data_IF_435275539881
#
_entry.id   IF_435275539881
#
_cell.length_a   1.000
_cell.length_b   1.000
_cell.length_c   1.000
_cell.angle_alpha   90.00
_cell.angle_beta   90.00
_cell.angle_gamma   90.00
#
_symmetry.space_group_name_H-M   'P 1'
#
loop_
_entity.id
_entity.type
_entity.pdbx_description
1 polymer ?
#
# COMPACT_ATOMS: atom_id res chain seq x y z
N UNK A 1 -15.00 -6.51 32.35
CA UNK A 1 -16.51 -6.71 32.77
C UNK A 1 -16.79 -5.19 31.25
N UNK A 2 -16.24 -4.19 30.96
CA UNK A 2 -17.32 -3.18 30.53
C UNK A 2 -16.79 -3.33 28.80
N UNK A 3 -15.37 -3.31 28.56
CA UNK A 3 -15.19 -4.03 27.08
C UNK A 3 -15.63 -5.52 26.54
N UNK A 4 -16.27 -6.21 27.50
CA UNK A 4 -17.27 -7.03 26.38
C UNK A 4 -18.46 -6.53 26.57
N UNK A 5 -19.14 -5.60 27.40
CA UNK A 5 -20.14 -5.51 27.14
C UNK A 5 -20.22 -4.46 25.73
N UNK A 6 -19.29 -3.45 25.47
CA UNK A 6 -19.37 -2.69 24.27
C UNK A 6 -19.04 -3.29 23.00
N UNK A 7 -18.25 -4.82 22.96
CA UNK A 7 -18.07 -5.63 22.19
C UNK A 7 -19.62 -6.09 21.84
N UNK A 8 -20.17 -6.48 22.35
CA UNK A 8 -21.18 -7.61 22.25
C UNK A 8 -22.46 -6.85 22.07
N UNK A 9 -22.63 -5.57 22.55
CA UNK A 9 -23.69 -4.35 21.78
C UNK A 9 -23.24 -3.91 20.22
N UNK A 10 -21.93 -3.30 19.70
CA UNK A 10 -21.22 -3.44 18.95
C UNK A 10 -21.20 -4.87 17.86
N UNK A 11 -21.28 -5.67 18.33
CA UNK A 11 -21.54 -7.01 17.02
C UNK A 11 -22.99 -7.19 17.04
N UNK A 12 -24.05 -6.69 17.79
CA UNK A 12 -25.78 -6.89 17.91
C UNK A 12 -26.12 -5.51 17.19
N UNK A 13 -25.54 -4.16 17.00
CA UNK A 13 -25.78 -3.48 16.36
C UNK A 13 -24.97 -3.61 14.66
N UNK A 14 -24.21 -4.44 14.64
CA UNK A 14 -23.44 -4.94 12.96
C UNK A 14 -24.62 -5.68 12.59
N UNK A 15 -24.70 -6.90 13.45
CA UNK A 15 -26.07 -8.21 13.28
C UNK A 15 -26.67 -7.22 12.64
N UNK A 16 -27.88 -6.51 13.06
CA UNK A 16 -28.61 -5.52 13.23
C UNK A 16 -28.86 -5.08 11.45
N UNK A 17 -27.69 -4.09 11.56
CA UNK A 17 -27.51 -3.47 10.19
C UNK A 17 -27.20 -4.67 8.88
N UNK A 18 -26.42 -5.28 9.31
CA UNK A 18 -26.37 -6.53 8.13
C UNK A 18 -27.79 -7.36 8.03
N UNK A 19 -28.22 -7.62 8.42
CA UNK A 19 -29.80 -8.59 8.51
C UNK A 19 -30.79 -7.44 7.67
N UNK A 20 -31.08 -6.31 8.12
CA UNK A 20 -31.49 -5.06 7.31
C UNK A 20 -30.93 -4.55 6.09
N UNK A 21 -29.96 -4.61 5.71
CA UNK A 21 -29.25 -3.97 4.51
C UNK A 21 -29.01 -5.42 3.70
N UNK A 22 -29.08 -6.54 4.17
CA UNK A 22 -29.25 -8.39 3.53
C UNK A 22 -30.87 -7.88 2.72
N UNK A 23 -32.02 -7.74 3.92
CA UNK A 23 -33.51 -7.64 3.30
C UNK A 23 -33.65 -6.54 2.43
N UNK A 24 -33.25 -5.25 2.78
CA UNK A 24 -33.36 -4.19 1.62
C UNK A 24 -32.93 -4.72 0.45
N UNK A 25 -31.56 -5.48 0.46
CA UNK A 25 -31.50 -5.98 -1.20
C UNK A 25 -32.08 -6.95 -1.55
N UNK A 26 -32.65 -8.16 -0.79
CA UNK A 26 -33.66 -9.28 -1.51
C UNK A 26 -34.60 -8.55 -1.69
N UNK A 27 -35.49 -7.73 -1.11
CA UNK A 27 -36.50 -7.17 -1.80
C UNK A 27 -36.42 -6.33 -2.73
N UNK A 28 -35.27 -5.44 -3.12
CA UNK A 28 -35.23 -4.62 -3.94
C UNK A 28 -34.83 -5.17 -5.02
N UNK A 29 -34.11 -6.60 -5.04
CA UNK A 29 -34.13 -7.65 -6.21
C UNK A 29 -35.19 -8.46 -6.55
N UNK A 30 -36.17 -8.69 -5.41
CA UNK A 30 -37.31 -9.20 -6.27
C UNK A 30 -38.27 -8.02 -7.01
N UNK A 31 -38.21 -7.01 -6.11
CA UNK A 31 -39.10 -5.91 -6.61
C UNK A 31 -39.05 -5.06 -8.03
N UNK A 32 -37.59 -5.47 -8.40
CA UNK A 32 -37.01 -4.69 -9.56
C UNK A 32 -36.66 -2.91 -9.18
N UNK A 33 -36.84 -2.97 -7.64
CA UNK A 33 -37.41 -1.46 -7.58
C UNK A 33 -35.80 -0.80 -6.38
N UNK A 34 -35.94 0.23 -5.98
CA UNK A 34 -34.94 0.35 -4.97
C UNK A 34 -35.53 0.69 -3.50
N UNK A 35 -35.63 -0.16 -2.40
CA UNK A 35 -35.69 -0.24 -0.95
C UNK A 35 -35.16 0.87 -0.03
N UNK A 36 -35.48 1.73 0.56
CA UNK A 36 -34.69 2.67 1.42
C UNK A 36 -33.40 2.99 0.54
N UNK A 37 -33.53 3.40 -0.67
CA UNK A 37 -32.11 3.54 -1.52
C UNK A 37 -31.27 2.49 -1.92
N UNK A 38 -31.57 1.39 -1.59
CA UNK A 38 -30.71 0.06 -1.44
C UNK A 38 -31.00 -0.64 -3.29
N UNK A 39 -30.19 -0.61 -4.16
CA UNK A 39 -30.53 -1.03 -5.16
C UNK A 39 -29.27 -2.60 -5.44
N UNK A 40 -30.33 -3.70 -5.79
CA UNK A 40 -29.22 -4.60 -5.97
C UNK A 40 -30.03 -4.99 -7.69
N UNK A 41 -29.27 -5.18 -8.76
CA UNK A 41 -29.37 -5.57 -9.63
C UNK A 41 -28.46 -6.84 -10.20
N UNK A 42 -28.88 -7.96 -10.61
CA UNK A 42 -28.31 -8.84 -11.28
C UNK A 42 -28.96 -8.87 -12.42
N UNK A 43 -27.55 -9.46 -13.50
CA UNK A 43 -28.27 -9.40 -14.78
C UNK A 43 -28.43 -10.57 -15.29
N UNK A 44 -27.58 -11.95 -14.82
CA UNK A 44 -27.52 -13.01 -15.13
C UNK A 44 -26.93 -13.94 -13.72
N UNK A 45 -28.07 -15.29 -13.65
CA UNK A 45 -27.83 -15.78 -12.54
C UNK A 45 -27.49 -17.35 -13.33
N UNK A 46 -26.17 -17.88 -12.87
CA UNK A 46 -26.31 -19.25 -12.73
C UNK A 46 -25.96 -20.00 -11.93
N UNK A 47 -26.07 -21.64 -12.01
CA UNK A 47 -25.63 -22.51 -10.57
C UNK A 47 -24.35 -21.74 -9.88
N UNK A 48 -23.32 -21.63 -10.01
CA UNK A 48 -21.94 -21.58 -10.25
C UNK A 48 -21.48 -19.98 -10.39
N UNK A 49 -22.44 -19.13 -11.31
CA UNK A 49 -21.36 -17.69 -11.73
C UNK A 49 -22.79 -16.86 -11.41
N UNK A 50 -22.44 -15.75 -11.40
CA UNK A 50 -23.03 -14.49 -11.51
C UNK A 50 -22.48 -13.36 -12.29
N UNK A 51 -23.16 -12.56 -13.12
CA UNK A 51 -23.09 -12.09 -14.00
C UNK A 51 -23.78 -10.44 -14.22
N UNK A 52 -23.11 -9.04 -14.36
CA UNK A 52 -23.62 -8.14 -14.66
C UNK A 52 -24.15 -7.58 -13.11
N UNK A 53 -23.46 -7.63 -11.83
CA UNK A 53 -24.44 -6.99 -10.78
C UNK A 53 -23.72 -5.88 -10.48
N UNK A 54 -24.68 -4.96 -9.89
CA UNK A 54 -24.36 -3.69 -9.97
C UNK A 54 -25.05 -3.36 -8.17
N UNK A 55 -24.73 -3.33 -6.95
CA UNK A 55 -25.10 -3.09 -5.90
C UNK A 55 -24.76 -1.72 -5.37
N UNK A 56 -26.13 -0.97 -4.87
CA UNK A 56 -25.95 0.51 -4.72
C UNK A 56 -26.43 0.76 -3.18
N UNK A 57 -25.37 1.06 -2.29
CA UNK A 57 -25.41 1.18 -0.51
C UNK A 57 -25.51 2.53 -0.63
N UNK A 58 -27.28 3.14 -0.59
CA UNK A 58 -26.76 4.61 0.52
C UNK A 58 -26.44 4.73 1.82
N UNK A 59 -25.69 6.29 1.60
CA UNK A 59 -25.66 6.66 3.40
C UNK A 59 -26.91 6.63 4.19
N UNK A 60 -26.94 6.28 4.88
CA UNK A 60 -28.03 5.80 6.09
C UNK A 60 -27.40 5.41 7.67
N UNK A 61 -27.98 5.88 8.48
CA UNK A 61 -27.52 5.07 9.80
C UNK A 61 -27.70 3.64 9.88
N UNK A 62 -28.49 3.45 9.12
CA UNK A 62 -29.03 2.06 9.19
C UNK A 62 -27.67 0.99 8.64
N UNK A 63 -27.38 1.44 7.52
CA UNK A 63 -26.05 0.93 6.67
C UNK A 63 -25.18 0.57 7.12
N UNK A 64 -24.33 -0.48 6.51
CA UNK A 64 -22.82 -1.03 6.96
C UNK A 64 -22.37 -0.12 6.48
N UNK A 65 -21.95 0.28 5.43
CA UNK A 65 -21.15 1.00 4.88
C UNK A 65 -21.83 2.44 4.72
N UNK A 66 -21.15 3.80 4.31
CA UNK A 66 -21.75 5.12 3.55
C UNK A 66 -21.79 4.71 2.23
N UNK A 67 -22.47 6.04 1.42
CA UNK A 67 -22.68 5.75 0.31
C UNK A 67 -21.55 4.55 -0.64
N UNK A 68 -21.77 3.72 -1.00
CA UNK A 68 -20.88 2.50 -1.55
C UNK A 68 -21.72 2.15 -2.95
N UNK A 69 -21.01 1.88 -3.84
CA UNK A 69 -21.46 1.84 -5.19
C UNK A 69 -20.88 0.56 -5.87
N UNK A 70 -20.82 -0.61 -5.84
CA UNK A 70 -20.23 -1.65 -5.93
C UNK A 70 -20.70 -2.61 -7.44
N UNK A 71 -20.03 -2.47 -8.69
CA UNK A 71 -20.26 -2.98 -10.14
C UNK A 71 -19.47 -4.33 -9.93
N UNK A 72 -19.95 -5.28 -11.18
CA UNK A 72 -18.47 -6.14 -11.52
C UNK A 72 -19.22 -6.74 -12.42
N UNK A 73 -18.56 -7.62 -13.47
CA UNK A 73 -19.29 -8.21 -14.82
C UNK A 73 -19.35 -9.29 -14.61
N UNK A 74 -18.72 -9.97 -13.93
CA UNK A 74 -18.96 -11.68 -13.48
C UNK A 74 -17.93 -11.92 -12.24
N UNK A 75 -18.56 -12.93 -11.67
CA UNK A 75 -18.29 -13.83 -10.35
C UNK A 75 -18.36 -14.99 -10.70
N UNK A 76 -17.34 -15.49 -10.79
CA UNK A 76 -18.00 -17.13 -10.79
C UNK A 76 -16.92 -18.16 -9.09
N UNK A 77 -17.65 -19.36 -8.97
CA UNK A 77 -17.10 -20.34 -7.84
C UNK A 77 -16.75 -21.79 -8.83
N UNK A 78 -15.44 -21.90 -8.33
CA UNK A 78 -15.31 -23.38 -8.88
C UNK A 78 -14.69 -23.87 -7.65
N UNK A 79 -15.24 -24.73 -6.85
CA UNK A 79 -15.08 -25.66 -6.87
C UNK A 79 -14.50 -26.82 -7.10
N UNK A 80 -12.74 -27.21 -6.36
CA UNK A 80 -12.00 -28.01 -6.63
C UNK A 80 -11.62 -28.96 -5.97
N UNK A 81 -12.07 -30.34 -6.07
CA UNK A 81 -11.71 -31.49 -5.06
C UNK A 81 -10.41 -31.49 -4.85
N UNK A 82 -10.39 -31.32 -3.63
CA UNK A 82 -8.45 -31.61 -3.56
C UNK A 82 -7.75 -32.90 -3.82
N UNK A 83 -6.75 -32.21 -4.44
CA UNK A 83 -6.31 -33.29 -6.04
C UNK A 83 -5.05 -34.16 -4.82
N UNK A 84 -5.26 -35.07 -3.64
CA UNK A 84 -4.42 -35.64 -3.05
C UNK A 84 -2.79 -36.23 -4.20
N UNK A 85 -2.79 -35.21 -4.76
CA UNK A 85 -1.01 -35.96 -5.39
C UNK A 85 -0.19 -36.61 -4.26
N UNK A 86 0.09 -37.74 -3.92
CA UNK A 86 1.53 -37.94 -3.38
C UNK A 86 2.50 -37.47 -4.01
N UNK A 87 2.81 -36.78 -3.00
CA UNK A 87 4.04 -36.06 -3.45
C UNK A 87 5.28 -37.25 -4.12
N UNK A 88 5.53 -36.47 -4.73
CA UNK A 88 6.41 -37.36 -6.21
C UNK A 88 7.77 -36.64 -5.78
N UNK A 89 8.33 -37.76 -4.78
CA UNK A 89 9.99 -36.75 -4.51
C UNK A 89 10.93 -35.92 -5.71
N UNK A 90 10.98 -35.19 -4.75
CA UNK A 90 11.62 -33.94 -6.13
C UNK A 90 12.82 -33.93 -6.88
N UNK A 91 12.53 -34.72 -8.01
CA UNK A 91 13.59 -34.68 -8.94
C UNK A 91 13.93 -33.79 -9.74
N UNK A 92 13.24 -32.51 -9.48
CA UNK A 92 13.92 -31.12 -10.07
C UNK A 92 14.19 -30.18 -8.79
N UNK A 93 14.60 -28.65 -8.93
CA UNK A 93 14.46 -27.59 -8.52
C UNK A 93 13.37 -26.86 -8.71
N UNK A 94 12.60 -27.07 -9.98
CA UNK A 94 11.16 -25.98 -10.14
C UNK A 94 10.22 -27.13 -9.58
N UNK A 95 10.04 -27.98 -8.74
CA UNK A 95 8.66 -28.59 -8.39
C UNK A 95 8.40 -27.62 -6.92
N UNK A 96 9.41 -26.88 -6.58
CA UNK A 96 8.97 -26.00 -5.40
C UNK A 96 7.85 -24.87 -5.73
N UNK A 97 6.89 -25.07 -7.21
CA UNK A 97 6.06 -24.30 -7.54
C UNK A 97 4.63 -25.11 -7.59
N UNK A 98 4.65 -25.96 -6.92
CA UNK A 98 3.15 -26.89 -7.06
C UNK A 98 2.21 -25.80 -6.44
N UNK A 99 1.32 -25.54 -6.79
CA UNK A 99 0.55 -24.38 -5.83
C UNK A 99 -0.40 -25.35 -4.80
N UNK A 100 -0.37 -24.91 -3.99
CA UNK A 100 -0.91 -25.27 -2.53
C UNK A 100 -3.07 -25.92 -2.86
N UNK A 101 -2.97 -26.87 -2.14
CA UNK A 101 -4.17 -27.79 -2.39
C UNK A 101 -5.56 -26.60 -2.64
N UNK A 102 -6.01 -25.85 -3.26
CA UNK A 102 -6.91 -25.08 -3.28
C UNK A 102 -8.72 -26.02 -3.57
N UNK A 103 -9.32 -25.95 -2.17
CA UNK A 103 -10.74 -26.32 -2.38
C UNK A 103 -11.87 -25.52 -3.12
N UNK A 104 -11.62 -24.15 -3.32
CA UNK A 104 -12.61 -23.06 -3.86
C UNK A 104 -11.69 -22.36 -4.19
N UNK A 105 -11.87 -22.06 -6.00
CA UNK A 105 -11.41 -20.79 -6.30
C UNK A 105 -12.62 -20.04 -6.86
N UNK A 106 -12.62 -18.36 -6.36
CA UNK A 106 -13.20 -17.37 -6.75
C UNK A 106 -12.72 -16.64 -7.78
N UNK A 107 -13.67 -16.52 -8.89
CA UNK A 107 -12.83 -15.53 -9.87
C UNK A 107 -13.92 -14.20 -9.85
N UNK A 108 -13.12 -12.94 -9.71
CA UNK A 108 -14.37 -11.28 -10.31
C UNK A 108 -13.79 -11.01 -11.33
N UNK A 109 -14.03 -10.50 -12.14
CA UNK A 109 -13.59 -9.41 -13.04
C UNK A 109 -14.84 -8.47 -13.01
N UNK A 110 -13.45 -7.13 -13.36
CA UNK A 110 -13.89 -5.96 -13.80
C UNK A 110 -14.96 -5.32 -12.61
N UNK A 111 -14.29 -5.54 -11.46
CA UNK A 111 -14.91 -4.94 -10.13
C UNK A 111 -14.42 -3.40 -10.04
N UNK A 112 -15.82 -2.82 -9.85
CA UNK A 112 -15.51 -1.46 -9.40
C UNK A 112 -16.00 -1.08 -7.95
N UNK A 113 -15.76 -0.45 -6.99
CA UNK A 113 -16.15 0.04 -5.72
C UNK A 113 -15.68 1.38 -5.71
N UNK A 114 -17.00 1.86 -5.79
CA UNK A 114 -16.58 3.14 -5.73
C UNK A 114 -17.58 3.63 -4.27
N UNK A 115 -17.01 4.07 -3.24
CA UNK A 115 -17.40 5.06 -1.83
C UNK A 115 -17.71 6.51 -1.79
N UNK A 116 -17.75 7.01 -1.02
CA UNK A 116 -17.70 8.48 -0.54
C UNK A 116 -16.23 9.03 -0.17
N UNK A 117 -15.31 8.00 -0.02
CA UNK A 117 -14.18 8.31 0.28
C UNK A 117 -12.72 8.00 -0.84
N UNK A 118 -13.32 6.85 -1.52
CA UNK A 118 -12.37 6.52 -2.50
C UNK A 118 -13.17 5.76 -3.68
N UNK A 119 -12.23 5.56 -5.03
CA UNK A 119 -13.00 4.60 -5.34
C UNK A 119 -11.46 3.34 -6.06
N UNK A 120 -12.12 1.59 -5.78
CA UNK A 120 -11.54 1.00 -6.02
C UNK A 120 -11.67 -0.06 -7.35
N UNK A 121 -10.46 -0.44 -7.98
CA UNK A 121 -11.14 -0.92 -9.17
C UNK A 121 -9.54 -2.60 -9.44
N UNK A 122 -10.32 -3.46 -9.94
CA UNK A 122 -9.72 -4.28 -10.37
C UNK A 122 -10.45 -4.97 -11.61
N UNK A 123 -9.29 -5.14 -12.39
CA UNK A 123 -9.82 -5.95 -13.89
C UNK A 123 -9.97 -7.68 -13.76
N UNK A 124 -9.41 -8.08 -12.87
CA UNK A 124 -9.35 -9.60 -12.74
C UNK A 124 -8.99 -9.79 -11.15
N UNK A 125 -9.99 -10.41 -10.38
CA UNK A 125 -9.29 -10.61 -9.14
C UNK A 125 -9.69 -12.46 -8.69
N UNK A 126 -8.75 -13.38 -8.40
CA UNK A 126 -8.99 -14.52 -8.40
C UNK A 126 -8.28 -14.85 -7.02
N UNK A 127 -8.90 -15.42 -6.12
CA UNK A 127 -8.95 -15.80 -4.89
C UNK A 127 -9.09 -17.46 -4.53
N UNK A 128 -8.23 -18.16 -4.23
CA UNK A 128 -7.87 -19.60 -3.35
C UNK A 128 -7.97 -19.75 -2.51
N UNK A 129 -9.23 -20.04 -1.84
CA UNK A 129 -9.46 -20.85 -0.72
C UNK A 129 -8.77 -22.02 -0.30
N UNK A 130 -7.97 -22.33 0.51
CA UNK A 130 -6.83 -23.25 0.62
C UNK A 130 -7.55 -24.34 1.58
N UNK A 131 -7.96 -25.47 1.46
CA UNK A 131 -8.75 -26.38 2.71
C UNK A 131 -7.50 -26.23 3.59
N UNK A 132 -8.08 -26.49 4.81
CA UNK A 132 -7.28 -26.42 6.14
C UNK A 132 -5.79 -26.29 5.88
N UNK A 133 -4.80 -25.73 7.20
CA UNK A 133 -3.38 -25.09 6.71
C UNK A 133 -2.86 -26.01 7.97
N UNK A 134 -3.78 -27.72 7.90
CA UNK A 134 -2.91 -28.40 9.44
C UNK A 134 -2.83 -29.76 8.84
N UNK A 135 -3.17 -30.51 7.88
CA UNK A 135 -3.31 -31.60 7.19
C UNK A 135 -2.34 -32.33 6.68
N UNK A 136 -1.52 -31.37 6.47
CA UNK A 136 0.10 -31.67 5.48
C UNK A 136 1.32 -31.79 6.35
N UNK A 137 1.53 -32.78 7.10
CA UNK A 137 3.02 -33.29 8.43
C UNK A 137 4.08 -32.38 7.52
N UNK A 138 4.17 -31.71 6.54
CA UNK A 138 5.18 -30.59 5.75
C UNK A 138 5.52 -29.15 6.15
N UNK A 139 3.88 -29.03 6.35
CA UNK A 139 3.98 -27.56 6.69
C UNK A 139 3.26 -27.12 8.14
N UNK A 140 4.15 -27.15 8.68
CA UNK A 140 3.28 -27.20 10.32
C UNK A 140 3.75 -25.86 10.32
N UNK A 141 2.27 -25.19 10.42
CA UNK A 141 1.67 -23.94 11.00
C UNK A 141 2.20 -22.38 10.44
N UNK A 142 2.57 -22.21 9.23
CA UNK A 142 2.50 -20.76 8.58
C UNK A 142 1.52 -20.32 7.44
N UNK A 143 0.81 -21.25 6.99
CA UNK A 143 0.35 -20.68 5.23
C UNK A 143 -1.12 -20.25 5.93
N UNK A 144 -1.14 -19.35 4.80
CA UNK A 144 -2.07 -18.17 4.69
C UNK A 144 -3.93 -18.82 4.72
N UNK A 145 -4.67 -19.11 4.94
CA UNK A 145 -6.51 -19.49 4.33
C UNK A 145 -6.59 -19.01 2.88
N UNK A 146 -5.96 -18.06 2.26
CA UNK A 146 -6.59 -17.35 1.56
C UNK A 146 -5.39 -16.83 1.07
N UNK A 147 -4.94 -17.59 -1.05
CA UNK A 147 -4.31 -16.21 -1.83
C UNK A 147 -4.92 -15.63 -2.53
N UNK A 148 -4.75 -14.39 -2.63
CA UNK A 148 -5.44 -13.53 -3.49
C UNK A 148 -4.37 -12.57 -4.51
N UNK A 149 -4.98 -13.19 -5.77
CA UNK A 149 -4.36 -11.81 -6.89
C UNK A 149 -5.15 -11.12 -7.36
N UNK A 150 -4.53 -10.01 -7.53
CA UNK A 150 -5.51 -8.83 -8.09
C UNK A 150 -4.55 -8.50 -9.33
N UNK A 151 -5.32 -8.37 -10.06
CA UNK A 151 -4.74 -7.65 -11.72
C UNK A 151 -5.17 -6.59 -11.82
N UNK A 152 -4.88 -5.50 -12.25
CA UNK A 152 -5.00 -4.16 -12.64
C UNK A 152 -5.61 -3.85 -11.39
N UNK A 153 -4.91 -3.61 -10.24
CA UNK A 153 -5.73 -3.23 -9.14
C UNK A 153 -5.18 -1.56 -9.38
N UNK A 154 -6.71 -0.44 -8.90
CA UNK A 154 -6.41 0.24 -9.32
C UNK A 154 -7.36 1.38 -8.02
N UNK A 155 -6.40 2.12 -6.99
CA UNK A 155 -6.99 2.83 -5.57
C UNK A 155 -6.86 3.94 -5.72
N UNK A 156 -7.82 4.80 -5.99
CA UNK A 156 -7.85 6.34 -6.00
C UNK A 156 -8.72 6.39 -4.46
N UNK A 157 -7.96 7.59 -3.58
CA UNK A 157 -8.36 8.31 -2.60
C UNK A 157 -8.60 9.90 -2.77
N UNK A 158 -9.60 9.78 -2.32
CA UNK A 158 -10.09 11.19 -2.77
C UNK A 158 -9.39 12.47 -1.56
N UNK A 159 -9.26 11.79 -0.29
CA UNK A 159 -8.05 12.94 0.60
C UNK A 159 -7.48 11.77 1.81
N UNK A 160 -6.43 12.24 2.11
CA UNK A 160 -5.26 11.41 2.86
C UNK A 160 -6.18 11.68 3.77
N UNK A 161 -6.92 12.18 5.10
CA UNK A 161 -7.80 12.35 5.76
C UNK A 161 -8.63 11.05 5.82
N UNK A 162 -9.68 10.97 4.96
CA UNK A 162 -10.66 10.15 4.76
C UNK A 162 -10.13 8.88 4.20
N UNK A 163 -9.15 8.27 4.45
CA UNK A 163 -8.58 6.89 3.95
C UNK A 163 -9.35 5.68 4.17
N UNK A 164 -9.70 5.16 4.31
CA UNK A 164 -10.61 3.82 4.19
C UNK A 164 -9.80 2.90 5.41
N UNK A 165 -10.14 2.49 6.82
CA UNK A 165 -9.36 1.83 7.83
C UNK A 165 -8.42 0.85 7.06
N UNK A 166 -9.03 0.00 6.33
CA UNK A 166 -8.15 -1.32 5.89
C UNK A 166 -7.12 -0.80 5.43
N UNK A 167 -7.17 0.81 4.57
CA UNK A 167 -5.79 1.21 4.02
C UNK A 167 -4.71 2.01 4.62
N UNK A 168 -5.60 2.36 5.74
CA UNK A 168 -4.91 3.06 6.33
C UNK A 168 -3.79 2.19 7.28
N UNK A 169 -4.68 0.71 7.82
CA UNK A 169 -3.95 0.00 8.50
C UNK A 169 -2.63 -0.64 7.60
N UNK A 170 -3.02 -0.89 6.19
CA UNK A 170 -2.39 -1.56 5.05
C UNK A 170 -1.22 -0.41 5.39
N UNK A 171 -1.11 1.34 5.11
CA UNK A 171 -0.04 1.48 5.05
C UNK A 171 0.62 1.62 6.51
N UNK A 172 -0.37 1.83 7.72
CA UNK A 172 0.52 1.65 8.80
C UNK A 172 1.33 0.31 8.77
N UNK A 173 0.86 -0.82 8.33
CA UNK A 173 1.89 -2.00 8.12
C UNK A 173 3.67 -1.74 7.32
N UNK A 174 2.93 -1.57 6.13
CA UNK A 174 3.86 -0.91 5.54
C UNK A 174 5.05 -0.06 6.05
N UNK A 175 4.68 1.14 6.03
CA UNK A 175 5.62 2.22 6.80
C UNK A 175 6.18 1.69 8.33
N UNK A 176 5.12 0.68 9.53
CA UNK A 176 6.19 0.34 9.85
C UNK A 176 6.97 -1.12 9.36
N UNK A 177 7.04 -1.27 8.77
CA UNK A 177 8.06 -2.68 8.17
C UNK A 177 9.40 -2.04 7.47
N UNK A 178 8.93 -0.91 6.60
CA UNK A 178 10.24 0.24 6.48
C UNK A 178 11.11 0.90 7.44
N UNK A 179 10.05 1.31 8.54
CA UNK A 179 10.93 1.71 9.69
C UNK A 179 11.40 1.21 10.87
N UNK A 180 11.06 -0.22 11.02
CA UNK A 180 11.18 -0.85 11.86
C UNK A 180 11.35 -2.50 11.77
N UNK A 181 11.40 -2.95 10.25
CA UNK A 181 11.74 -4.11 10.09
C UNK A 181 13.39 -4.46 9.51
N UNK A 182 13.40 -5.95 9.14
CA UNK A 182 14.47 -6.08 8.42
C UNK A 182 14.17 -6.07 6.68
N UNK A 183 15.57 -5.24 5.92
CA UNK A 183 15.45 -5.45 4.56
C UNK A 183 16.25 -6.52 4.39
N UNK A 184 15.37 -7.79 3.22
CA UNK A 184 16.29 -8.48 3.10
C UNK A 184 17.25 -8.65 1.95
N UNK A 185 16.27 -7.59 1.12
CA UNK A 185 16.73 -7.09 -0.39
C UNK A 185 16.32 -6.34 -0.95
N UNK A 186 17.59 -5.26 -1.77
CA UNK A 186 17.38 -3.95 -1.60
C UNK A 186 18.38 -3.78 -3.21
N UNK A 187 18.64 -3.87 -4.43
CA UNK A 187 18.99 -3.59 -5.87
C UNK A 187 19.26 -2.42 -5.76
N UNK A 188 18.30 -1.33 -6.06
CA UNK A 188 18.52 -0.12 -6.60
C UNK A 188 17.41 0.83 -5.99
N UNK A 189 17.95 2.02 -5.49
CA UNK A 189 17.24 3.29 -5.48
C UNK A 189 17.42 4.42 -5.77
N UNK A 190 16.37 5.05 -6.44
CA UNK A 190 16.74 6.64 -6.80
C UNK A 190 15.92 7.68 -6.15
N UNK A 191 16.03 8.32 -6.14
CA UNK A 191 15.31 9.91 -5.55
C UNK A 191 15.82 11.39 -6.20
N UNK A 192 14.50 11.47 -6.67
CA UNK A 192 14.80 12.97 -7.79
C UNK A 192 13.93 13.86 -7.13
N UNK A 193 14.19 15.19 -6.76
CA UNK A 193 13.56 15.97 -6.17
C UNK A 193 13.76 17.69 -7.19
N UNK A 194 12.29 17.70 -7.90
CA UNK A 194 12.15 18.78 -8.72
C UNK A 194 11.68 20.05 -7.86
N UNK A 195 12.37 20.96 -8.15
CA UNK A 195 11.38 22.37 -7.81
C UNK A 195 10.71 23.56 -9.23
N UNK A 196 9.39 23.62 -9.26
CA UNK A 196 8.84 24.54 -9.96
C UNK A 196 9.99 26.18 -9.80
N UNK A 197 9.73 26.38 -11.17
CA UNK A 197 9.82 27.68 -11.62
C UNK A 197 9.62 28.49 -10.73
N UNK A 198 8.29 28.85 -10.04
CA UNK A 198 7.79 30.08 -8.94
C UNK A 198 8.64 29.69 -7.91
N UNK A 199 8.55 28.45 -7.21
CA UNK A 199 9.75 28.12 -6.02
C UNK A 199 11.20 28.82 -6.14
N UNK A 200 11.64 29.18 -6.95
CA UNK A 200 12.80 29.71 -7.32
C UNK A 200 13.19 31.02 -6.90
N UNK A 201 11.88 31.84 -7.64
CA UNK A 201 11.57 32.94 -7.39
C UNK A 201 11.80 33.58 -6.06
N UNK A 202 10.78 33.32 -5.35
CA UNK A 202 10.16 33.36 -3.97
C UNK A 202 11.08 33.49 -3.09
N UNK A 203 12.41 33.02 -2.93
CA UNK A 203 13.57 33.05 -2.00
C UNK A 203 14.50 34.27 -2.68
N UNK A 204 14.33 34.68 -3.53
CA UNK A 204 15.24 36.44 -4.20
C UNK A 204 14.70 37.46 -3.50
N UNK A 205 13.36 37.27 -3.40
CA UNK A 205 12.30 38.37 -2.49
C UNK A 205 12.35 39.12 -0.96
N UNK A 206 13.19 37.51 -0.31
CA UNK A 206 13.09 38.11 1.35
C UNK A 206 14.54 38.54 1.39
N UNK A 207 15.24 38.15 0.59
CA UNK A 207 16.93 39.15 0.31
C UNK A 207 16.24 40.64 0.14
N UNK A 208 15.76 41.44 0.79
CA UNK A 208 15.17 42.41 0.66
C UNK A 208 16.41 43.54 0.60
N UNK A 209 16.55 44.81 -0.11
CA UNK A 209 17.56 45.29 -0.76
C UNK A 209 17.78 46.55 0.94
N UNK A 210 17.35 46.14 1.79
CA UNK A 210 17.49 46.75 2.97
C UNK A 210 18.18 46.41 4.21
N UNK A 211 19.04 45.18 4.12
CA UNK A 211 20.31 44.96 5.29
C UNK A 211 21.20 45.57 4.35
N UNK A 212 21.64 47.14 4.58
CA UNK A 212 22.49 47.68 5.16
C UNK A 212 23.77 47.19 5.99
N UNK A 213 24.51 46.52 5.25
CA UNK A 213 26.10 46.38 6.25
C UNK A 213 25.81 47.48 7.84
N UNK A 214 25.39 46.73 8.52
CA UNK A 214 25.46 47.58 9.90
C UNK A 214 27.42 47.52 10.16
N UNK A 215 27.77 48.46 9.41
CA UNK A 215 29.48 48.35 9.76
C UNK A 215 30.03 47.86 11.38
N UNK A 216 30.00 47.02 11.32
CA UNK A 216 30.86 46.26 12.18
C UNK A 216 32.19 47.15 12.67
N UNK A 217 31.76 48.49 13.73
CA UNK A 217 32.42 49.21 14.30
C UNK A 217 33.57 48.77 15.06
N UNK A 218 35.11 48.94 13.82
CA UNK A 218 36.35 48.75 14.40
C UNK A 218 36.31 49.29 15.85
N UNK A 219 36.01 48.20 17.14
CA UNK A 219 36.35 49.13 18.79
C UNK A 219 37.81 48.46 18.83
N UNK A 220 38.88 49.04 18.89
CA UNK A 220 40.05 48.84 19.51
C UNK A 220 40.21 48.14 20.88
N UNK A 221 40.53 46.95 20.80
CA UNK A 221 40.94 46.17 22.25
C UNK A 221 42.25 45.81 21.49
N UNK A 222 43.31 46.31 22.25
CA UNK A 222 44.62 45.38 22.44
C UNK A 222 44.74 44.45 22.86
N UNK A 223 45.13 42.82 22.46
CA UNK A 223 45.09 41.81 23.23
C UNK A 223 46.38 41.37 22.51
N UNK A 224 47.53 41.30 23.09
CA UNK A 224 48.28 40.53 22.55
C UNK A 224 48.09 38.96 22.89
N UNK A 225 48.13 38.35 21.93
CA UNK A 225 47.85 36.73 21.80
C UNK A 225 48.80 35.87 20.60
N UNK A 226 50.03 35.91 20.98
CA UNK A 226 51.08 34.87 20.31
C UNK A 226 50.66 33.34 20.18
N UNK A 227 50.10 32.98 18.65
CA UNK A 227 50.80 31.53 18.29
C UNK A 227 51.13 31.64 17.00
N UNK A 228 52.59 31.77 16.66
CA UNK A 228 53.02 31.30 15.74
C UNK A 228 52.39 29.72 15.39
N UNK A 229 53.09 28.79 14.32
CA UNK A 229 53.63 27.67 13.68
C UNK A 229 52.07 26.90 12.86
N UNK A 230 52.66 26.51 12.09
CA UNK A 230 52.23 25.84 10.70
C UNK A 230 51.46 26.53 9.59
N UNK A 231 51.77 26.44 8.38
CA UNK A 231 52.77 25.85 7.59
C UNK A 231 51.98 26.41 6.31
N UNK A 232 53.08 26.55 5.37
CA UNK A 232 52.89 27.06 4.20
C UNK A 232 53.20 25.98 2.99
N UNK A 233 52.54 25.79 2.00
CA UNK A 233 52.65 25.32 0.69
C UNK A 233 51.17 24.35 0.35
N UNK A 234 51.02 24.39 -0.98
CA UNK A 234 51.12 24.66 -1.97
C UNK A 234 49.69 24.56 -3.14
N UNK A 235 50.27 25.20 -4.33
CA UNK A 235 49.54 25.80 -5.47
C UNK A 235 49.18 24.33 -5.58
N UNK A 236 48.12 24.13 -5.94
CA UNK A 236 47.68 23.03 -6.71
C UNK A 236 47.30 23.20 -8.37
N UNK A 237 47.57 23.36 -9.38
CA UNK A 237 47.29 23.94 -10.33
C UNK A 237 46.17 23.49 -10.72
N UNK A 238 45.47 24.39 -11.75
CA UNK A 238 44.05 24.19 -12.28
C UNK A 238 44.41 23.34 -13.68
N UNK A 239 43.97 22.05 -13.89
CA UNK A 239 43.75 21.23 -14.57
C UNK A 239 42.46 21.96 -15.53
N UNK A 240 42.40 22.13 -16.71
CA UNK A 240 40.97 22.39 -17.15
C UNK A 240 40.50 21.32 -18.52
N UNK A 241 40.40 20.06 -18.13
CA UNK A 241 39.95 19.06 -19.22
C UNK A 241 39.01 18.21 -18.36
N UNK A 242 38.32 18.91 -18.03
CA UNK A 242 36.84 17.93 -17.66
C UNK A 242 35.21 17.48 -18.78
N UNK A 243 36.24 16.64 -18.87
CA UNK A 243 35.76 15.70 -20.12
C UNK A 243 34.05 15.21 -19.85
N UNK A 244 33.54 15.85 -20.96
CA UNK A 244 32.22 15.46 -21.36
C UNK A 244 31.93 14.17 -21.55
N UNK A 245 31.51 13.87 -19.74
CA UNK A 245 30.59 12.69 -19.42
C UNK A 245 29.58 12.74 -19.20
N UNK A 246 28.47 13.43 -20.72
CA UNK A 246 27.33 13.22 -20.55
C UNK A 246 26.86 12.05 -20.59
N UNK A 247 26.24 10.94 -19.38
CA UNK A 247 25.34 10.39 -18.88
C UNK A 247 24.18 10.48 -19.65
N UNK A 248 23.95 10.70 -20.80
CA UNK A 248 23.39 9.75 -21.71
C UNK A 248 22.88 8.59 -21.96
N UNK A 249 22.29 8.26 -21.13
CA UNK A 249 22.09 6.64 -21.08
C UNK A 249 20.71 5.89 -20.03
N UNK A 250 20.36 6.94 -19.35
CA UNK A 250 19.58 6.40 -18.55
C UNK A 250 17.90 6.74 -19.29
N UNK A 251 17.72 5.41 -19.59
CA UNK A 251 16.55 5.15 -20.52
C UNK A 251 15.70 5.03 -19.82
N UNK A 252 14.89 6.12 -19.20
CA UNK A 252 13.97 6.24 -18.07
C UNK A 252 12.60 5.68 -19.05
N UNK A 253 12.26 4.53 -18.38
CA UNK A 253 11.37 3.84 -18.57
C UNK A 253 10.03 4.58 -19.00
N UNK A 254 9.14 3.80 -19.64
CA UNK A 254 7.72 4.46 -19.96
C UNK A 254 6.73 5.26 -19.31
N UNK A 255 7.34 5.28 -18.04
CA UNK A 255 6.52 6.67 -16.98
C UNK A 255 6.42 8.24 -16.96
N UNK A 256 7.70 8.12 -17.35
CA UNK A 256 8.17 9.76 -18.33
C UNK A 256 7.38 9.96 -19.00
N UNK A 257 6.37 8.89 -19.77
CA UNK A 257 5.90 9.55 -21.31
C UNK A 257 4.92 10.91 -21.29
N UNK A 258 4.26 11.34 -20.46
CA UNK A 258 3.94 12.77 -20.33
C UNK A 258 4.19 13.40 -19.09
N UNK A 259 5.35 14.04 -18.95
CA UNK A 259 5.46 14.96 -18.04
C UNK A 259 4.77 15.92 -17.94
N UNK A 260 3.60 16.25 -16.82
CA UNK A 260 2.47 16.77 -17.01
C UNK A 260 2.72 18.32 -16.92
N UNK A 261 2.71 19.28 -18.11
CA UNK A 261 2.85 20.51 -18.38
C UNK A 261 3.37 21.42 -17.25
N UNK A 262 4.82 21.46 -16.72
CA UNK A 262 5.16 21.59 -15.75
C UNK A 262 4.68 23.20 -14.98
N UNK A 263 4.15 23.74 -15.93
CA UNK A 263 3.41 25.07 -15.62
C UNK A 263 3.14 25.41 -14.15
N UNK A 264 2.94 25.09 -13.50
CA UNK A 264 2.30 24.93 -12.13
C UNK A 264 2.47 23.69 -10.35
N UNK A 265 3.58 23.32 -11.29
CA UNK A 265 3.87 22.47 -10.27
C UNK A 265 5.25 23.24 -9.08
N UNK A 266 5.28 23.43 -8.01
CA UNK A 266 6.02 23.83 -7.27
C UNK A 266 6.82 23.41 -6.18
N UNK A 267 6.71 21.52 -6.24
CA UNK A 267 8.05 20.53 -5.71
C UNK A 267 7.30 19.30 -6.23
N UNK A 268 8.35 18.91 -7.10
CA UNK A 268 7.56 17.32 -7.19
C UNK A 268 9.06 16.30 -7.06
N UNK A 269 8.74 15.50 -6.36
CA UNK A 269 9.28 14.37 -5.64
C UNK A 269 9.07 12.99 -6.29
N UNK A 270 10.29 12.43 -7.19
CA UNK A 270 10.33 10.80 -7.32
C UNK A 270 10.93 10.26 -6.86
N UNK A 271 10.61 9.19 -6.32
CA UNK A 271 11.27 8.19 -5.69
C UNK A 271 11.09 7.02 -6.52
N UNK A 272 12.47 5.75 -6.47
CA UNK A 272 12.15 4.77 -7.24
C UNK A 272 13.02 3.54 -6.67
N UNK A 273 12.19 2.12 -6.64
CA UNK A 273 12.97 1.29 -5.75
C UNK A 273 12.91 -0.06 -6.40
N UNK A 274 14.06 -1.21 -6.98
CA UNK A 274 13.57 -2.26 -7.30
C UNK A 274 14.25 -3.57 -6.50
N UNK A 275 13.38 -4.68 -6.73
CA UNK A 275 13.82 -5.57 -5.54
C UNK A 275 13.32 -5.28 -4.60
N UNK A 276 12.56 -4.70 -3.67
CA UNK A 276 12.52 -4.53 -2.36
C UNK A 276 11.76 -5.93 -1.74
N UNK A 277 12.84 -6.69 -0.77
CA UNK A 277 12.17 -7.56 0.35
C UNK A 277 12.11 -6.92 1.78
N UNK A 278 11.44 -7.06 2.11
CA UNK A 278 11.32 -6.60 3.88
C UNK A 278 10.49 -7.53 4.33
N UNK A 279 11.21 -7.47 5.68
CA UNK A 279 10.58 -8.39 6.82
C UNK A 279 9.93 -7.72 7.78
N UNK A 280 8.49 -8.05 7.91
CA UNK A 280 7.86 -7.18 9.02
C UNK A 280 8.39 -7.49 10.35
N UNK A 281 9.37 -8.43 11.00
CA UNK A 281 9.41 -9.45 11.84
C UNK A 281 8.50 -10.09 12.90
N UNK A 282 7.12 -9.95 11.97
CA UNK A 282 6.12 -10.86 12.79
C UNK A 282 6.18 -11.95 11.75
N UNK A 283 7.16 -12.12 10.80
CA UNK A 283 7.06 -13.21 9.69
C UNK A 283 5.84 -13.13 8.24
N UNK A 284 5.84 -11.72 7.74
CA UNK A 284 5.35 -11.41 6.53
C UNK A 284 6.55 -10.73 5.99
N UNK A 285 7.03 -11.36 5.01
CA UNK A 285 7.87 -10.66 3.82
C UNK A 285 6.63 -9.88 2.80
N UNK A 286 7.26 -8.49 2.80
CA UNK A 286 6.57 -7.38 1.87
C UNK A 286 7.67 -7.37 0.80
N UNK A 287 7.54 -7.97 -0.51
CA UNK A 287 8.15 -7.45 -1.51
C UNK A 287 7.81 -7.22 -2.85
N UNK A 288 8.42 -6.17 -3.19
CA UNK A 288 8.35 -5.13 -4.71
C UNK A 288 9.39 -5.82 -5.80
N UNK A 289 9.14 -6.04 -6.58
CA UNK A 289 9.66 -6.40 -8.04
C UNK A 289 10.01 -4.97 -8.78
N UNK A 290 9.15 -3.83 -8.81
CA UNK A 290 9.56 -2.22 -8.58
C UNK A 290 8.73 -1.59 -7.94
N UNK A 291 9.11 -0.32 -7.20
CA UNK A 291 8.10 0.65 -6.87
C UNK A 291 8.35 2.22 -7.31
N UNK A 292 7.79 2.67 -8.12
CA UNK A 292 7.96 4.20 -8.32
C UNK A 292 6.31 4.77 -7.57
N UNK A 293 6.85 5.65 -6.76
CA UNK A 293 5.95 6.94 -6.29
C UNK A 293 6.49 8.70 -6.51
N UNK A 294 5.56 9.17 -7.09
CA UNK A 294 5.41 10.31 -7.41
C UNK A 294 4.53 11.31 -6.36
N UNK A 295 5.48 12.26 -5.63
CA UNK A 295 4.58 13.31 -4.85
C UNK A 295 4.69 14.93 -5.71
N UNK A 296 3.34 15.29 -5.95
CA UNK A 296 2.99 16.17 -6.38
C UNK A 296 2.66 17.75 -5.11
N UNK A 297 3.01 18.62 -5.48
CA UNK A 297 2.77 19.96 -4.66
C UNK A 297 2.88 21.03 -5.63
N UNK A 298 2.00 21.88 -5.37
CA UNK A 298 1.50 22.82 -5.41
C UNK A 298 1.51 24.21 -3.72
N UNK A 299 2.81 25.15 -3.60
CA UNK A 299 2.25 25.85 -2.71
C UNK A 299 1.83 26.97 -3.50
N UNK A 300 0.73 27.79 -2.92
CA UNK A 300 0.36 28.61 -3.57
C UNK A 300 -0.19 29.42 -4.62
N UNK A 301 -1.41 28.27 -4.85
CA UNK A 301 -2.45 28.19 -5.22
C UNK A 301 -4.06 28.82 -4.47
N UNK A 302 -3.09 29.82 -3.89
CA UNK A 302 -4.07 30.68 -3.27
C UNK A 302 -4.34 32.08 -3.95
N UNK A 303 -5.58 31.75 -4.41
CA UNK A 303 -6.59 33.16 -4.33
C UNK A 303 -6.49 34.03 -5.59
N UNK A 304 -5.91 33.71 -6.35
CA UNK A 304 -5.63 35.23 -7.10
C UNK A 304 -6.77 35.50 -8.06
N UNK A 305 -7.67 34.29 -8.67
CA UNK A 305 -9.08 34.38 -9.02
C UNK A 305 -10.11 33.92 -9.39
N UNK A 306 -10.29 32.37 -8.71
CA UNK A 306 -11.87 32.17 -8.33
C UNK A 306 -11.84 31.89 -6.73
N UNK A 307 -12.03 32.80 -5.65
CA UNK A 307 -12.72 32.58 -4.47
C UNK A 307 -14.20 32.39 -4.82
N UNK A 308 -14.19 31.68 -5.80
CA UNK A 308 -15.61 30.67 -5.50
C UNK A 308 -15.69 29.28 -5.30
N UNK A 309 -15.66 29.30 -4.11
CA UNK A 309 -17.47 28.65 -3.95
C UNK A 309 -17.02 27.12 -2.54
N UNK A 310 -15.99 26.62 -2.56
CA UNK A 310 -16.13 25.34 -1.44
C UNK A 310 -14.59 25.27 -0.59
N UNK A 311 -13.60 26.61 -0.84
CA UNK A 311 -12.42 26.49 0.52
C UNK A 311 -11.69 24.98 0.07
N UNK A 312 -11.90 24.16 -0.31
CA UNK A 312 -10.56 23.01 -1.19
C UNK A 312 -9.18 23.63 -1.06
N UNK A 313 -8.24 23.67 -0.24
CA UNK A 313 -6.75 24.13 -0.51
C UNK A 313 -6.78 22.83 -0.85
N UNK A 314 -6.07 22.69 -2.72
CA UNK A 314 -5.54 21.07 -3.00
C UNK A 314 -3.82 21.62 -2.35
N UNK A 315 -3.66 20.55 -1.55
CA UNK A 315 -2.70 20.28 -0.35
C UNK A 315 -1.65 19.27 -1.18
N UNK A 316 -1.93 19.07 -2.41
CA UNK A 316 -0.52 17.74 -3.24
C UNK A 316 -1.75 16.79 -3.78
N UNK A 317 -1.02 16.16 -4.60
CA UNK A 317 -1.18 14.56 -5.27
C UNK A 317 -0.27 13.79 -4.94
N UNK A 318 -0.55 12.30 -4.69
CA UNK A 318 0.63 11.43 -4.36
C UNK A 318 0.24 10.48 -5.37
N UNK A 319 1.28 9.88 -5.94
CA UNK A 319 0.74 8.55 -7.03
C UNK A 319 1.94 7.70 -6.93
N UNK A 320 1.52 6.27 -7.00
CA UNK A 320 2.06 5.28 -6.55
C UNK A 320 2.40 3.71 -7.83
N UNK A 321 2.93 3.92 -8.20
CA UNK A 321 2.94 2.49 -9.18
C UNK A 321 3.68 1.42 -8.71
N UNK A 322 3.49 0.04 -8.22
CA UNK A 322 3.87 -0.90 -7.28
C UNK A 322 3.95 -2.39 -8.61
N UNK A 323 5.03 -2.98 -9.02
CA UNK A 323 4.97 -4.16 -10.06
C UNK A 323 4.93 -4.83 -8.99
N UNK A 324 4.45 -5.91 -9.03
CA UNK A 324 4.89 -7.73 -8.93
C UNK A 324 4.77 -7.89 -7.30
N UNK A 325 4.58 -6.84 -6.28
CA UNK A 325 3.94 -6.54 -5.02
C UNK A 325 3.49 -8.05 -4.29
N UNK A 326 3.94 -8.73 -3.34
CA UNK A 326 3.83 -9.77 -2.93
C UNK A 326 3.66 -9.71 -1.49
N UNK A 327 2.79 -9.53 -0.67
CA UNK A 327 2.42 -10.18 0.96
C UNK A 327 2.62 -11.24 1.24
N UNK A 328 3.42 -11.88 1.36
CA UNK A 328 3.57 -13.63 2.16
C UNK A 328 3.70 -13.67 3.01
N UNK A 329 2.93 -14.35 3.82
CA UNK A 329 3.50 -14.82 5.15
C UNK A 329 4.43 -15.92 5.16
N UNK A 330 5.58 -15.75 6.18
CA UNK A 330 6.54 -16.70 5.67
C UNK A 330 5.98 -18.09 6.98
N UNK A 331 6.44 -19.17 6.43
CA UNK A 331 6.47 -20.66 7.57
C UNK A 331 7.71 -19.91 8.80
N UNK A 332 7.14 -19.89 9.33
CA UNK A 332 7.91 -20.19 11.00
C UNK A 332 8.26 -21.70 10.59
N UNK A 333 9.84 -20.88 10.36
CA UNK A 333 10.93 -22.39 10.00
C UNK A 333 10.38 -23.89 10.27
N UNK A 334 10.05 -24.78 9.94
CA UNK A 334 9.05 -25.71 9.98
C UNK A 334 10.10 -26.91 11.13
N UNK A 335 9.77 -27.12 12.14
CA UNK A 335 10.36 -28.27 13.20
C UNK A 335 10.67 -29.39 11.81
N UNK A 336 11.80 -30.37 11.76
CA UNK A 336 11.60 -30.86 10.92
C UNK A 336 10.62 -32.38 11.33
N UNK A 337 10.32 -32.28 12.11
CA UNK A 337 9.84 -33.66 13.09
C UNK A 337 8.61 -34.01 12.34
N UNK A 338 8.24 -35.05 11.63
CA UNK A 338 6.69 -35.46 11.05
C UNK A 338 6.27 -36.01 12.25
N UNK A 339 5.11 -35.41 13.26
CA UNK A 339 4.31 -36.66 13.93
C UNK A 339 3.84 -37.74 13.10
N UNK A 340 4.17 -38.86 13.86
CA UNK A 340 3.29 -40.17 13.59
C UNK A 340 2.33 -40.40 13.19
N UNK A 341 1.51 -39.08 13.82
CA UNK A 341 -0.21 -39.48 13.98
C UNK A 341 -0.58 -38.01 13.90
N UNK A 342 -0.48 -37.52 12.40
CA UNK A 342 -0.75 -35.95 11.67
C UNK A 342 -2.38 -35.39 12.26
N UNK A 343 -3.25 -36.89 12.25
CA UNK A 343 -4.85 -36.56 12.25
C UNK A 343 -4.73 -36.34 13.94
N UNK A 344 -3.66 -36.13 15.14
CA UNK A 344 -3.70 -35.97 16.11
C UNK A 344 -3.69 -34.67 15.94
N UNK A 345 -2.60 -33.79 15.63
CA UNK A 345 -2.59 -32.81 15.74
C UNK A 345 -3.57 -32.20 14.86
N UNK A 346 -4.00 -32.71 13.62
CA UNK A 346 -4.85 -32.05 13.17
C UNK A 346 -6.28 -31.82 14.19
N UNK A 347 -6.72 -32.56 14.27
CA UNK A 347 -8.17 -32.38 15.83
C UNK A 347 -7.97 -31.07 16.90
N UNK A 348 -6.58 -31.40 17.02
CA UNK A 348 -5.99 -30.83 18.30
C UNK A 348 -6.20 -29.51 17.80
N UNK A 349 -5.28 -29.28 16.47
CA UNK A 349 -5.53 -27.51 16.15
C UNK A 349 -6.73 -27.29 15.74
N UNK A 350 -7.49 -28.22 15.43
CA UNK A 350 -8.84 -27.57 14.86
C UNK A 350 -9.74 -26.98 15.86
N UNK A 351 -9.56 -27.32 17.05
CA UNK A 351 -10.22 -26.49 18.21
C UNK A 351 -9.63 -24.87 18.56
N UNK A 352 -8.47 -25.21 18.75
CA UNK A 352 -7.73 -23.73 18.40
C UNK A 352 -8.34 -22.71 17.31
N UNK A 353 -8.02 -23.15 16.10
CA UNK A 353 -8.92 -22.68 15.04
C UNK A 353 -9.93 -22.13 14.93
N UNK A 354 -10.99 -22.86 15.30
CA UNK A 354 -12.27 -22.70 15.14
C UNK A 354 -12.54 -21.52 16.50
N UNK A 355 -11.61 -21.33 17.27
CA UNK A 355 -12.47 -20.43 18.28
C UNK A 355 -11.29 -18.78 17.81
N UNK A 356 -10.33 -19.39 17.73
CA UNK A 356 -8.96 -17.93 17.39
C UNK A 356 -9.77 -17.26 16.34
N UNK A 357 -10.18 -17.63 14.69
CA UNK A 357 -10.18 -17.77 13.79
C UNK A 357 -11.08 -17.15 13.54
N UNK A 358 -12.63 -16.06 13.84
CA UNK A 358 -13.29 -15.47 14.35
C UNK A 358 -12.50 -14.25 14.64
N UNK A 359 -12.03 -14.13 15.88
CA UNK A 359 -11.39 -13.19 16.79
C UNK A 359 -10.53 -12.87 15.71
N UNK A 360 -9.52 -13.53 15.27
CA UNK A 360 -8.05 -12.74 14.38
C UNK A 360 -8.63 -12.79 13.02
N UNK A 361 -9.55 -12.64 12.16
CA UNK A 361 -10.22 -12.29 11.11
C UNK A 361 -10.99 -11.25 11.42
N UNK A 362 -11.28 -10.73 12.20
CA UNK A 362 -11.98 -9.40 12.66
C UNK A 362 -10.80 -8.62 12.90
N UNK A 363 -10.14 -8.83 13.83
CA UNK A 363 -8.82 -8.27 14.61
C UNK A 363 -7.68 -7.57 13.36
N UNK A 364 -7.56 -8.86 12.89
CA UNK A 364 -5.93 -8.86 11.66
C UNK A 364 -6.57 -10.12 10.31
N UNK A 365 -7.55 -9.60 9.42
CA UNK A 365 -7.87 -10.10 8.50
C UNK A 365 -6.54 -10.40 7.18
N UNK A 366 -5.31 -9.48 7.46
CA UNK A 366 -4.55 -9.74 6.84
C UNK A 366 -3.47 -10.90 7.34
N UNK A 367 -3.80 -11.15 8.45
CA UNK A 367 -2.70 -12.83 9.06
C UNK A 367 -2.95 -13.73 7.94
N UNK A 368 -4.53 -13.94 7.31
CA UNK A 368 -5.03 -15.18 6.92
C UNK A 368 -4.88 -15.36 5.36
N UNK A 369 -4.06 -13.91 4.79
CA UNK A 369 -4.72 -13.64 3.63
C UNK A 369 -2.87 -13.53 2.48
N UNK A 370 -2.35 -14.00 1.68
CA UNK A 370 -1.21 -14.08 1.06
C UNK A 370 -2.06 -12.89 0.00
N UNK A 371 -1.39 -11.93 -0.73
CA UNK A 371 -2.23 -11.14 -1.52
C UNK A 371 -0.29 -10.69 -2.05
N UNK A 372 -0.73 -11.02 -3.38
CA UNK A 372 -0.12 -10.70 -4.65
C UNK A 372 -1.72 -10.08 -6.01
N UNK A 373 -0.03 -8.84 -6.48
CA UNK A 373 -0.78 -7.55 -6.56
C UNK A 373 0.09 -7.74 -7.91
N UNK A 374 0.01 -8.23 -9.48
CA UNK A 374 1.48 -7.77 -10.51
C UNK A 374 1.50 -6.36 -10.61
N UNK A 375 0.38 -5.77 -10.79
CA UNK A 375 0.27 -4.06 -10.71
C UNK A 375 -0.58 -3.39 -10.23
N UNK A 376 -0.25 -2.65 -9.37
CA UNK A 376 -0.68 -1.28 -8.56
C UNK A 376 -0.71 -0.13 -8.54
N UNK A 377 -1.64 0.29 -9.12
CA UNK A 377 -1.65 2.22 -9.17
C UNK A 377 -2.57 2.69 -7.98
N UNK A 378 -1.86 3.68 -7.18
CA UNK A 378 -2.15 4.12 -6.22
C UNK A 378 -2.43 5.60 -6.46
N UNK A 379 -3.41 6.46 -6.06
CA UNK A 379 -3.31 8.05 -6.13
C UNK A 379 -4.33 8.16 -4.90
N UNK A 380 -3.99 9.40 -4.82
CA UNK A 380 -4.44 10.29 -3.79
C UNK A 380 -4.34 11.59 -4.13
N UNK A 381 -5.59 11.97 -4.42
CA UNK A 381 -5.89 13.29 -4.94
C UNK A 381 -5.64 14.55 -4.34
N UNK A 382 -5.69 14.54 -2.79
CA UNK A 382 -5.16 15.18 -1.79
C UNK A 382 -4.36 14.62 -0.80
N UNK A 383 -3.25 14.68 -1.10
CA UNK A 383 -2.65 14.21 -0.06
C UNK A 383 -1.72 15.01 0.71
N UNK A 384 -1.69 14.74 2.36
CA UNK A 384 -1.52 15.91 3.12
C UNK A 384 0.09 15.16 3.51
N UNK A 385 0.86 16.80 3.34
CA UNK A 385 2.55 16.17 3.84
C UNK A 385 2.81 15.51 5.34
N UNK A 386 1.76 16.30 6.34
CA UNK A 386 1.79 15.33 7.91
C UNK A 386 1.73 13.96 7.64
N UNK A 387 0.99 13.46 7.10
CA UNK A 387 0.96 12.13 6.47
C UNK A 387 2.47 11.55 6.00
N UNK A 388 2.90 12.50 5.33
CA UNK A 388 4.23 12.18 5.01
C UNK A 388 5.31 12.05 5.89
N UNK A 389 4.84 12.51 6.76
CA UNK A 389 6.06 12.90 7.58
C UNK A 389 6.52 11.41 8.70
N UNK A 390 5.82 10.53 8.23
CA UNK A 390 5.57 8.77 8.62
C UNK A 390 6.73 8.50 6.86
N UNK A 391 6.36 9.34 6.12
CA UNK A 391 7.77 8.78 4.73
C UNK A 391 8.64 9.60 5.18
N UNK A 392 9.01 10.97 5.57
CA UNK A 392 9.95 11.17 6.13
C UNK A 392 11.11 10.19 6.77
N UNK A 393 9.99 9.92 7.51
CA UNK A 393 10.98 9.00 8.70
C UNK A 393 11.06 8.09 8.19
N UNK A 394 10.26 7.27 7.42
CA UNK A 394 10.65 5.58 6.31
C UNK A 394 12.35 6.11 5.67
N UNK A 395 11.91 7.09 4.81
CA UNK A 395 13.23 7.24 4.60
C UNK A 395 14.61 7.71 4.50
N UNK A 396 14.12 8.26 5.72
CA UNK A 396 15.85 8.49 6.68
C UNK A 396 16.31 6.78 7.12
N UNK A 397 15.29 6.09 7.80
CA UNK A 397 15.98 5.10 8.05
C UNK A 397 16.25 4.09 6.69
N UNK A 398 15.51 4.22 6.15
CA UNK A 398 16.13 3.52 4.57
C UNK A 398 17.60 3.94 4.45
N UNK A 399 17.39 5.28 4.08
CA UNK A 399 18.69 5.74 3.71
C UNK A 399 20.13 5.42 4.50
N UNK A 400 19.76 5.64 5.92
CA UNK A 400 20.71 5.19 7.27
C UNK A 400 21.51 3.54 6.77
N UNK A 401 19.91 2.44 6.60
CA UNK A 401 20.51 1.01 6.68
C UNK A 401 21.27 0.73 5.09
N UNK A 402 20.95 1.72 4.12
CA UNK A 402 21.73 1.70 2.41
C UNK A 402 22.90 1.64 2.87
N UNK A 403 23.31 3.35 3.60
CA UNK A 403 24.63 3.58 3.67
C UNK A 403 25.61 2.22 4.81
N UNK A 404 24.60 1.91 6.02
CA UNK A 404 25.14 0.53 6.95
C UNK A 404 25.40 -0.53 5.67
N UNK A 405 24.89 -1.30 4.89
CA UNK A 405 25.00 -2.52 4.04
C UNK A 405 26.47 -2.43 3.12
N UNK A 406 26.59 -0.86 2.49
CA UNK A 406 27.68 -0.55 1.69
C UNK A 406 29.01 0.15 2.26
N UNK A 407 28.97 0.05 3.71
CA UNK A 407 30.13 0.63 4.33
C UNK A 407 30.80 -0.44 4.68
#
# INVERSE_FOLDING_TARGET
MTSLCEGFVSACSFLYKLIYTTTCLLLSFVFETPICGHKLFIGRISFLSVGNVSLSLPDSQHTISPATNIRFTSFSLHPRLPEFRTPTPPESEDQFRTPPPTFLTLNLRSALLTSSFSTVSTTHTTVHVLLYPTSWPHRTTGSPFVHTTLRGFRLRIFSSTHTPYNVQRLREALVGTIVFGEVLRFAEFRTKVQFGPDFIGHGQEMAGPGVEKMGMHDGDADGDGHNDMYGHAQDAEQDPDDDDDSIDGCDAGPLARDAPDSGHDDLFVTAHAASLHMDDLKGRVYAFDEVTACLRRTWGAYAHDTADALGKQSRGEYEMTAEGSRWVRMPMVALRDQPERWWRVWLANMRFVLLTLPYTLVTDPMLHVDLYVPDAHIRFDDFRIRDAELVRQGFEVAARTYAYMHA
#
